data_IF_843599154039
#
_entry.id   IF_843599154039
#
_cell.length_a   1.000
_cell.length_b   1.000
_cell.length_c   1.000
_cell.angle_alpha   90.00
_cell.angle_beta   90.00
_cell.angle_gamma   90.00
#
_symmetry.space_group_name_H-M   'P 1'
#
loop_
_entity.id
_entity.type
_entity.pdbx_description
1 polymer ?
#
# COMPACT_ATOMS: atom_id res chain seq x y z
N UNK A 1 -23.13 -21.14 8.43
CA UNK A 1 -21.61 -21.28 9.06
C UNK A 1 -20.89 -20.48 7.81
N UNK A 2 -21.35 -19.22 7.35
CA UNK A 2 -21.28 -18.64 6.40
C UNK A 2 -20.01 -17.58 6.82
N UNK A 3 -18.49 -17.63 7.05
CA UNK A 3 -17.76 -17.02 7.26
C UNK A 3 -17.89 -15.85 8.51
N UNK A 4 -18.54 -16.11 9.67
CA UNK A 4 -18.83 -15.76 10.84
C UNK A 4 -18.08 -16.14 11.54
N UNK A 5 -16.51 -15.08 11.82
CA UNK A 5 -15.77 -15.83 12.88
C UNK A 5 -15.92 -15.84 14.24
N UNK A 6 -17.04 -15.02 15.00
CA UNK A 6 -17.33 -15.02 16.38
C UNK A 6 -18.25 -15.98 16.71
N UNK A 7 -17.65 -17.19 15.86
CA UNK A 7 -18.55 -18.89 16.82
C UNK A 7 -17.81 -18.89 17.48
N UNK A 8 -18.23 -20.01 18.69
CA UNK A 8 -17.02 -20.59 19.68
C UNK A 8 -16.11 -20.70 19.28
N UNK A 9 -16.13 -21.82 18.35
CA UNK A 9 -14.41 -22.67 18.10
C UNK A 9 -13.53 -21.92 17.45
N UNK A 10 -13.66 -20.99 16.24
CA UNK A 10 -12.93 -19.75 15.48
C UNK A 10 -12.59 -18.87 17.11
N UNK A 11 -13.37 -18.50 17.81
CA UNK A 11 -12.87 -17.40 18.47
C UNK A 11 -11.86 -17.92 19.80
N UNK A 12 -12.97 -19.49 20.53
CA UNK A 12 -11.28 -19.83 21.12
C UNK A 12 -9.65 -20.27 20.65
N UNK A 13 -10.34 -20.52 19.31
CA UNK A 13 -9.14 -21.05 19.08
C UNK A 13 -7.82 -19.29 18.68
N UNK A 14 -8.72 -18.35 18.19
CA UNK A 14 -8.30 -17.17 18.23
C UNK A 14 -7.60 -16.81 19.37
N UNK A 15 -8.16 -17.24 20.89
CA UNK A 15 -7.44 -16.68 22.09
C UNK A 15 -5.84 -17.56 22.12
N UNK A 16 -5.53 -18.78 21.46
CA UNK A 16 -4.62 -19.72 21.73
C UNK A 16 -3.57 -19.30 20.87
N UNK A 17 -4.17 -19.21 19.43
CA UNK A 17 -2.72 -19.05 18.03
C UNK A 17 -2.14 -17.68 18.16
N UNK A 18 -1.00 -17.77 17.37
CA UNK A 18 -0.06 -16.59 17.63
C UNK A 18 -0.24 -15.69 16.46
N UNK A 19 -1.04 -16.48 14.91
CA UNK A 19 -1.35 -15.76 14.09
C UNK A 19 -2.40 -16.20 13.37
N UNK A 20 -3.63 -15.39 13.04
CA UNK A 20 -4.71 -15.90 12.06
C UNK A 20 -4.81 -14.88 10.40
N UNK A 21 -5.05 -15.95 9.69
CA UNK A 21 -5.11 -15.03 8.51
C UNK A 21 -7.10 -15.61 7.95
N UNK A 22 -7.45 -14.26 8.10
CA UNK A 22 -8.79 -14.24 8.27
C UNK A 22 -9.15 -13.95 7.01
N UNK A 23 -9.69 -15.22 6.02
CA UNK A 23 -10.49 -15.29 4.93
C UNK A 23 -11.93 -14.74 4.56
N UNK A 24 -11.40 -13.26 3.40
CA UNK A 24 -12.99 -12.61 3.32
C UNK A 24 -13.69 -13.13 2.16
N UNK A 25 -15.04 -13.21 2.45
CA UNK A 25 -15.79 -13.51 0.95
C UNK A 25 -16.08 -12.58 0.00
N UNK A 26 -15.91 -11.18 0.86
CA UNK A 26 -16.28 -9.30 -0.13
C UNK A 26 -14.60 -9.83 -0.94
N UNK A 27 -13.64 -9.92 -0.42
CA UNK A 27 -12.27 -9.79 -1.45
C UNK A 27 -12.58 -10.89 -2.24
N UNK A 28 -12.98 -12.05 -2.07
CA UNK A 28 -12.90 -13.01 -3.37
C UNK A 28 -13.72 -12.69 -4.22
N UNK A 29 -15.03 -12.44 -3.82
CA UNK A 29 -16.03 -12.05 -4.71
C UNK A 29 -15.37 -11.01 -6.07
N UNK A 30 -14.76 -9.91 -5.00
CA UNK A 30 -13.99 -8.93 -5.63
C UNK A 30 -12.46 -9.40 -6.71
N UNK A 31 -12.56 -10.75 -6.73
CA UNK A 31 -11.24 -11.07 -7.35
C UNK A 31 -9.85 -10.67 -6.34
N UNK A 32 -9.89 -9.99 -5.57
CA UNK A 32 -8.41 -9.96 -4.75
C UNK A 32 -7.77 -11.04 -4.38
N UNK A 33 -7.12 -11.38 -4.33
CA UNK A 33 -6.02 -12.94 -4.07
C UNK A 33 -4.97 -12.04 -3.75
N UNK A 34 -4.17 -13.15 -2.52
CA UNK A 34 -5.43 -13.97 -1.74
C UNK A 34 -6.39 -13.25 -1.05
N UNK A 35 -7.18 -13.76 -0.61
CA UNK A 35 -8.30 -13.18 -0.42
C UNK A 35 -8.61 -12.45 1.49
N UNK A 36 -7.46 -12.45 2.13
CA UNK A 36 -6.81 -11.89 3.30
C UNK A 36 -6.91 -10.96 3.53
N UNK A 37 -8.14 -11.07 4.89
CA UNK A 37 -8.26 -9.07 5.40
C UNK A 37 -7.56 -8.55 6.05
N UNK A 38 -6.73 -7.76 5.44
CA UNK A 38 -5.99 -7.18 6.12
C UNK A 38 -5.96 -6.76 7.45
N UNK A 39 -7.46 -6.04 7.88
CA UNK A 39 -7.68 -5.60 9.24
C UNK A 39 -8.25 -6.75 10.05
N UNK A 40 -8.53 -7.68 9.85
CA UNK A 40 -8.89 -8.94 10.89
C UNK A 40 -8.20 -9.88 10.95
N UNK A 41 -6.89 -10.11 10.21
CA UNK A 41 -5.93 -10.55 10.31
C UNK A 41 -5.10 -10.16 10.94
N UNK A 42 -4.09 -11.15 12.14
CA UNK A 42 -3.13 -11.03 13.08
C UNK A 42 -2.06 -11.62 13.00
N UNK A 43 -1.03 -11.28 13.04
CA UNK A 43 0.08 -11.78 13.63
C UNK A 43 1.24 -11.00 15.09
N UNK A 44 1.29 -12.25 16.21
CA UNK A 44 2.61 -12.02 17.32
C UNK A 44 3.98 -12.03 17.17
N UNK A 45 3.87 -12.43 15.79
CA UNK A 45 5.12 -12.64 15.53
C UNK A 45 5.97 -11.46 14.71
N UNK A 46 5.75 -10.59 14.49
CA UNK A 46 5.65 -8.92 14.21
C UNK A 46 6.99 -8.56 14.94
N UNK A 47 7.21 -8.44 15.77
CA UNK A 47 8.44 -7.71 16.49
C UNK A 47 9.83 -8.66 16.09
N UNK A 48 9.45 -9.90 16.37
CA UNK A 48 10.26 -11.11 16.11
C UNK A 48 10.55 -10.98 14.64
N UNK A 49 10.02 -11.00 13.46
CA UNK A 49 10.16 -11.00 12.30
C UNK A 49 10.80 -9.35 12.14
N UNK A 50 10.13 -8.61 12.08
CA UNK A 50 11.07 -6.87 12.37
C UNK A 50 12.72 -6.86 12.38
N UNK A 51 13.00 -7.79 13.59
CA UNK A 51 14.52 -8.06 13.74
C UNK A 51 15.09 -8.71 12.51
N UNK A 52 14.97 -9.57 12.13
CA UNK A 52 15.41 -10.28 11.15
C UNK A 52 14.96 -9.32 9.45
N UNK A 53 14.15 -8.88 9.04
CA UNK A 53 14.04 -7.64 8.08
C UNK A 53 14.97 -6.83 8.57
N UNK A 54 15.33 -6.10 9.64
CA UNK A 54 16.23 -5.02 9.62
C UNK A 54 17.46 -5.08 10.08
N UNK A 55 18.13 -6.67 10.18
CA UNK A 55 19.34 -6.66 9.33
C UNK A 55 20.09 -7.13 8.17
N UNK A 56 18.72 -7.67 7.45
CA UNK A 56 18.52 -8.81 6.27
C UNK A 56 18.40 -8.07 5.08
N UNK A 57 17.12 -6.94 5.29
CA UNK A 57 16.66 -6.46 4.16
C UNK A 57 16.31 -4.62 4.20
N UNK A 58 16.13 -4.15 5.23
CA UNK A 58 16.38 -2.39 5.48
C UNK A 58 15.45 -2.58 6.50
N UNK A 59 16.25 -1.56 7.55
CA UNK A 59 15.91 -1.22 8.86
C UNK A 59 14.37 -0.33 8.95
N UNK A 60 14.40 0.31 8.03
CA UNK A 60 13.17 1.01 7.87
C UNK A 60 11.69 -0.07 7.64
N UNK A 61 12.09 -1.45 7.19
CA UNK A 61 10.65 -2.51 7.39
C UNK A 61 9.50 -2.11 7.99
N UNK A 62 9.76 -2.07 9.43
CA UNK A 62 8.81 -2.29 10.04
C UNK A 62 7.65 -0.62 10.12
N UNK A 63 8.47 0.29 10.40
CA UNK A 63 7.73 1.54 9.69
C UNK A 63 7.03 1.96 8.60
N UNK A 64 7.78 1.42 7.05
CA UNK A 64 6.78 1.27 6.28
C UNK A 64 5.46 0.28 6.30
N UNK A 65 6.20 -1.04 7.09
CA UNK A 65 5.00 -1.87 6.98
C UNK A 65 3.39 -1.22 7.91
N UNK A 66 4.12 -0.61 9.36
CA UNK A 66 3.11 -0.10 10.07
C UNK A 66 2.35 1.06 9.55
N UNK A 67 2.88 2.18 8.74
CA UNK A 67 2.70 3.20 7.66
C UNK A 67 1.48 2.25 6.50
N UNK A 68 1.79 1.19 6.18
CA UNK A 68 0.59 0.80 4.44
C UNK A 68 -0.49 0.32 5.75
N UNK A 69 -0.19 -0.06 6.61
CA UNK A 69 -1.61 -0.80 7.71
C UNK A 69 -2.48 0.38 7.95
N UNK A 70 -1.78 1.57 8.47
CA UNK A 70 -2.56 2.28 8.74
C UNK A 70 -3.11 3.06 7.19
N UNK A 71 -2.94 3.28 6.46
CA UNK A 71 -2.95 4.08 5.09
C UNK A 71 -4.46 3.03 4.84
N UNK A 72 -4.30 1.84 5.11
CA UNK A 72 -5.41 1.00 4.76
C UNK A 72 -6.49 0.83 5.58
N UNK A 73 -6.48 1.26 6.77
CA UNK A 73 -7.50 1.52 7.92
C UNK A 73 -7.79 2.52 7.59
N UNK A 74 -7.48 3.25 7.80
CA UNK A 74 -8.16 5.12 7.49
C UNK A 74 -8.28 4.76 5.87
N UNK A 75 -8.32 4.23 4.76
CA UNK A 75 -9.25 3.49 3.36
C UNK A 75 -10.30 3.19 3.76
N UNK A 76 -10.25 2.38 4.45
CA UNK A 76 -11.76 1.64 4.94
C UNK A 76 -12.76 2.90 5.40
N UNK A 77 -12.12 3.74 6.61
CA UNK A 77 -12.85 5.28 7.16
C UNK A 77 -13.30 5.87 5.70
N UNK A 78 -12.66 6.32 5.00
CA UNK A 78 -13.15 6.96 3.57
C UNK A 78 -14.02 6.38 2.59
N UNK A 79 -13.72 4.73 2.67
CA UNK A 79 -14.36 4.19 1.82
C UNK A 79 -15.95 4.51 2.57
N UNK A 80 -16.39 4.32 3.33
CA UNK A 80 -17.81 4.30 4.57
C UNK A 80 -18.20 5.55 4.32
N UNK A 81 -17.45 6.55 4.13
CA UNK A 81 -17.84 7.98 3.63
C UNK A 81 -18.04 8.25 2.12
N UNK A 82 -17.04 7.72 1.41
CA UNK A 82 -17.32 7.51 0.04
C UNK A 82 -19.15 6.56 -0.46
N UNK A 83 -19.32 5.99 0.33
CA UNK A 83 -20.79 5.05 0.14
C UNK A 83 -21.90 5.82 0.64
N UNK A 84 -21.66 6.35 1.49
CA UNK A 84 -22.74 7.44 2.30
C UNK A 84 -23.28 8.32 1.58
N UNK A 85 -22.02 9.66 0.67
CA UNK A 85 -22.71 10.87 0.27
C UNK A 85 -21.70 11.04 -1.32
N UNK A 86 -20.63 9.73 -1.69
CA UNK A 86 -20.11 10.11 -2.22
C UNK A 86 -18.59 10.26 -2.54
N UNK A 87 -18.34 10.24 -3.64
CA UNK A 87 -16.22 10.65 -3.86
C UNK A 87 -16.41 12.00 -3.86
N UNK A 88 -16.82 12.64 -4.02
CA UNK A 88 -16.95 14.27 -4.06
C UNK A 88 -17.05 14.85 -2.66
N UNK A 89 -17.08 14.05 -1.95
CA UNK A 89 -17.72 15.19 0.07
C UNK A 89 -16.25 15.09 0.17
N UNK A 90 -15.05 14.01 -0.29
CA UNK A 90 -13.56 13.93 0.09
C UNK A 90 -12.96 14.95 -0.45
N UNK A 91 -12.08 15.21 0.50
CA UNK A 91 -10.74 16.58 0.03
C UNK A 91 -9.91 15.98 -0.39
N UNK A 92 -8.80 16.78 -1.11
CA UNK A 92 -8.01 16.16 -2.01
C UNK A 92 -6.98 15.25 -1.47
N UNK A 93 -7.03 15.27 0.20
CA UNK A 93 -5.55 15.08 1.07
C UNK A 93 -6.50 13.65 0.71
N UNK A 94 -8.05 13.14 1.32
CA UNK A 94 -8.53 11.95 1.28
C UNK A 94 -8.63 11.41 0.09
N UNK A 95 -9.01 11.93 -0.78
CA UNK A 95 -8.56 11.32 -1.97
C UNK A 95 -7.62 10.71 -2.89
N UNK A 96 -6.76 11.21 -2.46
CA UNK A 96 -4.92 10.96 -2.94
C UNK A 96 -4.60 9.64 -1.47
N UNK A 97 -5.03 9.70 -0.61
CA UNK A 97 -5.39 8.54 0.50
C UNK A 97 -6.02 6.98 0.31
N UNK A 98 -6.86 7.52 -0.55
CA UNK A 98 -7.92 6.61 -1.17
C UNK A 98 -6.84 5.86 -2.37
N UNK A 99 -6.71 6.25 -3.32
CA UNK A 99 -5.77 6.19 -4.51
C UNK A 99 -4.43 5.18 -4.04
N UNK A 100 -4.31 5.85 -2.97
CA UNK A 100 -2.30 5.45 -2.68
C UNK A 100 -3.04 4.13 -1.95
N UNK A 101 -4.09 4.13 -1.24
CA UNK A 101 -4.25 2.92 -0.45
C UNK A 101 -4.67 1.45 -1.45
N UNK A 102 -5.66 1.94 -2.71
CA UNK A 102 -5.63 1.24 -3.82
C UNK A 102 -4.38 0.40 -4.56
N UNK A 103 -3.67 1.70 -4.64
CA UNK A 103 -1.89 1.22 -5.33
C UNK A 103 -1.45 0.15 -3.70
N UNK A 104 -1.40 -0.23 -2.99
CA UNK A 104 -0.90 -0.98 -1.88
C UNK A 104 -1.70 -2.03 -2.11
N UNK A 105 -3.34 -2.25 -2.22
CA UNK A 105 -3.76 -3.07 -2.43
C UNK A 105 -3.94 -3.84 -3.34
N UNK A 106 -3.64 -3.27 -4.46
CA UNK A 106 -3.15 -3.85 -6.06
C UNK A 106 -2.30 -4.15 -6.21
N UNK A 107 -0.91 -3.53 -5.84
CA UNK A 107 0.51 -3.88 -6.27
C UNK A 107 1.28 -4.10 -5.37
N UNK A 108 0.85 -4.70 -3.96
CA UNK A 108 1.62 -5.48 -3.05
C UNK A 108 0.56 -6.59 -2.95
N UNK A 109 -0.59 -6.29 -2.01
CA UNK A 109 -1.26 -6.88 -1.11
C UNK A 109 -2.23 -7.98 -2.56
N UNK A 110 -2.61 -8.13 -3.49
CA UNK A 110 -3.11 -8.51 -4.86
C UNK A 110 -1.73 -9.60 -5.36
N UNK A 111 -1.59 -10.68 -5.21
CA UNK A 111 -0.69 -11.56 -5.62
C UNK A 111 -1.47 -12.82 -6.03
N UNK A 112 -0.86 -12.97 -7.54
CA UNK A 112 -1.39 -14.00 -8.79
C UNK A 112 -0.38 -15.43 -8.70
N UNK A 113 -0.93 -16.53 -7.43
CA UNK A 113 -0.12 -17.64 -7.17
C UNK A 113 0.11 -18.79 -8.86
N UNK A 114 -0.88 -17.93 -9.88
CA UNK A 114 -0.59 -18.70 -11.33
C UNK A 114 0.56 -17.90 -12.02
N UNK A 115 0.54 -16.67 -11.75
CA UNK A 115 1.64 -15.94 -13.06
C UNK A 115 3.06 -16.20 -12.87
N UNK A 116 3.85 -16.51 -13.51
CA UNK A 116 4.89 -16.84 -13.44
C UNK A 116 6.10 -16.11 -12.66
N UNK A 117 5.86 -14.79 -12.63
CA UNK A 117 6.38 -13.72 -11.98
C UNK A 117 5.87 -13.68 -10.11
N UNK A 118 5.11 -13.09 -10.23
CA UNK A 118 4.15 -13.10 -8.85
C UNK A 118 3.86 -13.84 -8.77
N UNK A 119 4.10 -15.33 -8.83
CA UNK A 119 3.69 -16.43 -7.53
C UNK A 119 4.23 -16.82 -6.60
N UNK A 120 5.80 -15.97 -6.45
CA UNK A 120 6.63 -15.63 -5.68
C UNK A 120 7.50 -14.39 -5.28
N UNK A 121 7.49 -13.63 -4.31
CA UNK A 121 8.13 -12.75 -3.74
C UNK A 121 9.15 -12.78 -3.02
N UNK A 122 10.30 -12.77 -3.34
CA UNK A 122 11.34 -12.50 -2.78
C UNK A 122 11.32 -11.45 -1.15
N UNK A 123 12.25 -11.50 -0.32
CA UNK A 123 11.89 -10.42 0.21
C UNK A 123 12.68 -9.18 0.53
N UNK A 124 13.60 -9.14 -0.41
CA UNK A 124 13.75 -7.63 -1.04
C UNK A 124 12.75 -7.32 -1.92
N UNK A 125 12.30 -8.20 -3.12
CA UNK A 125 11.10 -7.73 -3.65
C UNK A 125 10.01 -6.84 -2.94
N UNK A 126 9.85 -7.97 -2.27
CA UNK A 126 8.28 -7.54 -1.33
C UNK A 126 8.62 -5.61 -0.35
N UNK A 127 9.95 -5.64 -0.04
CA UNK A 127 10.43 -4.45 0.62
C UNK A 127 10.57 -3.20 -0.67
N UNK A 128 10.93 -3.50 -1.60
CA UNK A 128 11.16 -2.87 -2.60
C UNK A 128 9.26 -1.89 -3.37
N UNK A 129 8.74 -3.24 -3.02
CA UNK A 129 7.23 -2.79 -3.67
C UNK A 129 6.81 -1.78 -2.64
N UNK A 130 6.60 -2.34 -1.18
CA UNK A 130 6.10 -1.73 -0.21
C UNK A 130 6.78 -0.34 -0.15
N UNK A 131 7.91 0.25 -0.50
CA UNK A 131 8.58 1.27 -0.06
C UNK A 131 7.92 2.17 -1.55
N UNK A 132 7.92 1.33 -2.53
CA UNK A 132 7.76 2.49 -3.81
C UNK A 132 6.25 2.62 -3.76
N UNK A 133 5.25 1.97 -3.16
CA UNK A 133 3.56 2.57 -2.78
C UNK A 133 3.52 3.14 -1.90
N UNK A 134 4.53 3.20 -0.70
CA UNK A 134 4.79 4.85 0.46
C UNK A 134 5.67 5.96 -0.49
N UNK A 135 6.34 5.81 -0.62
CA UNK A 135 6.95 6.63 -1.50
C UNK A 135 6.42 7.43 -2.42
N UNK A 136 5.80 6.68 -3.38
CA UNK A 136 4.43 7.48 -4.23
C UNK A 136 3.35 8.30 -3.32
N UNK A 137 2.97 7.62 -2.58
CA UNK A 137 2.06 8.56 -1.35
C UNK A 137 2.62 9.34 -0.81
N UNK A 138 3.69 9.65 -0.15
CA UNK A 138 4.53 10.87 0.43
C UNK A 138 4.75 11.76 -0.85
N UNK A 139 5.04 11.37 -1.66
CA UNK A 139 5.18 12.18 -2.81
C UNK A 139 4.18 13.14 -2.93
N UNK A 140 3.08 12.37 -3.52
CA UNK A 140 1.74 13.17 -4.07
C UNK A 140 1.45 13.51 -2.95
N UNK A 141 1.34 13.24 -1.75
CA UNK A 141 0.42 13.99 -0.39
C UNK A 141 1.43 15.31 0.09
N UNK A 142 2.48 15.22 -0.35
CA UNK A 142 3.28 16.44 0.09
C UNK A 142 2.45 17.45 -1.31
N UNK A 143 2.64 17.35 -2.43
CA UNK A 143 1.96 18.55 -3.13
C UNK A 143 0.32 18.43 -3.57
N UNK A 144 -0.33 17.60 -2.57
CA UNK A 144 -1.64 17.90 -2.51
C UNK A 144 -1.54 18.95 -1.48
N UNK A 145 -0.90 19.02 -0.25
CA UNK A 145 -0.67 19.66 0.90
C UNK A 145 -0.26 21.29 0.30
N UNK A 146 0.63 21.36 -1.14
CA UNK A 146 1.10 22.49 -1.74
C UNK A 146 0.21 22.95 -2.44
N UNK A 147 -0.82 22.25 -2.38
CA UNK A 147 -2.13 23.52 -3.27
C UNK A 147 -2.42 22.76 -4.59
N UNK A 148 -1.52 21.66 -4.71
CA UNK A 148 -1.59 20.47 -6.23
C UNK A 148 -2.76 20.13 -6.40
N UNK A 149 -3.72 20.33 -7.46
CA UNK A 149 -5.13 19.20 -7.52
C UNK A 149 -4.70 18.03 -7.65
N UNK A 150 -5.80 16.87 -6.86
CA UNK A 150 -5.23 15.80 -6.64
C UNK A 150 -5.43 14.91 -7.57
N UNK A 151 -6.38 15.69 -9.04
CA UNK A 151 -7.08 15.32 -10.44
C UNK A 151 -5.42 15.36 -11.13
N UNK A 152 -4.69 15.51 -11.09
CA UNK A 152 -3.25 15.93 -11.66
C UNK A 152 -1.97 14.37 -11.44
N UNK A 153 -2.17 14.45 -9.60
CA UNK A 153 -2.08 13.31 -9.56
C UNK A 153 -2.31 12.10 -9.70
N UNK A 154 -4.08 11.51 -9.91
CA UNK A 154 -4.70 10.70 -10.37
C UNK A 154 -4.17 10.55 -11.51
N UNK A 155 -3.84 11.40 -12.64
CA UNK A 155 -3.75 10.73 -13.97
C UNK A 155 -1.74 10.56 -14.41
N UNK A 156 -0.99 10.33 -13.40
CA UNK A 156 0.47 10.08 -13.20
C UNK A 156 0.21 8.82 -13.78
N UNK A 157 1.10 8.43 -15.30
CA UNK A 157 1.80 6.69 -15.79
C UNK A 157 2.23 5.99 -14.79
N UNK A 158 2.99 6.47 -13.72
CA UNK A 158 3.92 5.61 -12.52
C UNK A 158 2.82 5.23 -11.82
N UNK A 159 1.45 6.08 -11.49
CA UNK A 159 0.22 4.83 -10.62
C UNK A 159 -0.09 3.79 -11.21
N UNK A 160 -0.45 3.31 -12.36
CA UNK A 160 -0.89 2.13 -13.38
C UNK A 160 1.00 1.58 -13.56
N UNK A 161 1.97 2.17 -13.74
CA UNK A 161 3.52 1.16 -13.59
C UNK A 161 3.56 0.36 -12.61
N UNK A 162 3.30 0.87 -11.26
CA UNK A 162 3.47 1.17 -10.10
C UNK A 162 2.91 -0.57 -9.97
N UNK A 163 1.69 -0.25 -10.38
CA UNK A 163 0.33 -1.84 -10.09
C UNK A 163 1.17 -3.25 -10.46
N UNK A 164 1.67 -2.81 -11.49
CA UNK A 164 2.50 -3.68 -12.43
C UNK A 164 3.80 -4.21 -12.23
N UNK A 165 4.34 -3.49 -11.31
CA UNK A 165 6.07 -3.71 -11.03
C UNK A 165 6.14 -5.21 -10.30
N UNK A 166 5.19 -5.59 -9.43
CA UNK A 166 4.93 -7.41 -9.09
C UNK A 166 4.81 -8.24 -9.98
N UNK A 167 4.55 -7.86 -10.95
CA UNK A 167 4.89 -8.91 -11.89
C UNK A 167 5.50 -8.32 -13.18
N UNK A 168 5.97 -7.48 -13.44
CA UNK A 168 7.24 -7.41 -14.73
C UNK A 168 8.63 -7.29 -14.05
N UNK A 169 8.86 -7.53 -12.79
CA UNK A 169 10.10 -7.44 -12.43
C UNK A 169 10.24 -9.16 -11.72
N UNK A 170 11.23 -10.04 -11.96
CA UNK A 170 11.14 -11.09 -10.80
C UNK A 170 12.46 -10.89 -9.97
N UNK A 171 13.13 -11.93 -9.41
CA UNK A 171 14.58 -11.61 -8.73
C UNK A 171 15.58 -11.34 -9.46
N UNK A 172 15.49 -11.35 -10.31
CA UNK A 172 17.25 -11.18 -11.41
C UNK A 172 17.12 -9.91 -11.49
N UNK A 173 15.46 -9.27 -12.01
CA UNK A 173 15.59 -8.14 -12.09
C UNK A 173 15.23 -6.63 -11.09
N UNK A 174 15.43 -6.92 -9.93
CA UNK A 174 15.35 -5.66 -9.02
C UNK A 174 16.39 -4.86 -8.76
N UNK A 175 17.33 -4.68 -10.04
CA UNK A 175 18.23 -3.53 -9.74
C UNK A 175 17.64 -1.99 -10.59
N UNK A 176 16.63 -2.95 -11.98
CA UNK A 176 15.75 -2.36 -12.55
C UNK A 176 14.51 -1.61 -11.81
N UNK A 177 13.92 -2.42 -10.97
CA UNK A 177 13.35 -1.65 -9.84
C UNK A 177 13.54 -0.55 -9.27
N UNK A 178 14.53 -1.09 -8.91
CA UNK A 178 15.67 0.32 -8.26
C UNK A 178 15.72 1.15 -8.81
N UNK A 179 16.11 1.05 -10.36
CA UNK A 179 16.39 2.50 -10.37
C UNK A 179 14.56 3.40 -11.16
N UNK A 180 13.82 2.44 -10.98
CA UNK A 180 12.36 3.20 -10.79
C UNK A 180 12.30 3.83 -9.60
N UNK A 181 12.50 3.29 -8.70
CA UNK A 181 12.08 3.73 -7.49
C UNK A 181 12.98 4.87 -7.54
N UNK A 182 14.44 5.06 -8.05
CA UNK A 182 15.27 6.20 -7.83
C UNK A 182 14.63 7.50 -8.55
N UNK A 183 13.83 7.21 -9.83
CA UNK A 183 13.42 8.09 -10.51
C UNK A 183 12.05 8.87 -9.86
N UNK A 184 11.49 8.02 -8.82
CA UNK A 184 9.88 8.70 -8.48
C UNK A 184 10.21 10.38 -7.58
N UNK A 185 11.35 10.12 -7.38
CA UNK A 185 11.35 12.02 -6.97
C UNK A 185 11.16 13.10 -7.76
N UNK A 186 11.85 12.92 -8.96
CA UNK A 186 12.58 13.58 -10.21
C UNK A 186 11.41 13.93 -10.74
N UNK A 187 10.09 12.36 -10.81
CA UNK A 187 8.70 12.74 -11.91
C UNK A 187 7.80 13.42 -10.82
N UNK A 188 7.86 13.41 -9.11
CA UNK A 188 7.42 14.94 -8.66
C UNK A 188 7.59 15.71 -8.68
N UNK A 189 9.09 16.39 -8.05
CA UNK A 189 9.57 17.57 -8.05
C UNK A 189 9.23 18.22 -9.43
N UNK A 190 9.27 17.41 -10.64
CA UNK A 190 8.69 18.25 -12.42
C UNK A 190 7.64 18.64 -12.17
N UNK A 191 6.48 17.89 -11.54
CA UNK A 191 5.36 18.23 -11.54
C UNK A 191 5.05 19.12 -10.14
N UNK A 192 5.98 19.29 -9.41
CA UNK A 192 5.85 20.18 -8.11
C UNK A 192 6.54 21.47 -8.40
N UNK A 193 7.12 21.63 -9.53
CA UNK A 193 7.71 23.21 -9.90
C UNK A 193 7.03 24.28 -9.77
N UNK A 194 5.49 24.53 -10.06
CA UNK A 194 4.84 24.94 -10.31
C UNK A 194 4.17 25.18 -8.94
N UNK A 195 4.40 24.63 -8.21
CA UNK A 195 3.98 24.51 -6.17
C UNK A 195 4.59 24.70 -5.46
N UNK A 196 5.58 25.05 -5.63
CA UNK A 196 6.71 25.41 -4.82
C UNK A 196 6.40 26.80 -4.11
N UNK A 197 6.29 26.82 -2.51
CA UNK A 197 5.73 28.21 -1.57
C UNK A 197 6.30 29.41 -2.25
N UNK A 198 5.53 30.52 -3.09
CA UNK A 198 6.35 31.31 -2.96
C UNK A 198 6.56 32.09 -1.79
N UNK A 199 7.56 32.59 -1.46
CA UNK A 199 7.68 32.50 0.30
C UNK A 199 9.89 32.44 0.42
N UNK A 200 10.48 31.84 0.04
CA UNK A 200 11.68 31.72 0.34
C UNK A 200 13.14 32.75 -0.62
N UNK A 201 12.33 33.64 -1.43
CA UNK A 201 13.08 34.91 -1.92
C UNK A 201 12.80 36.16 -1.13
N UNK A 202 13.61 36.07 -0.09
CA UNK A 202 13.30 37.36 0.57
C UNK A 202 13.76 37.30 1.86
N UNK A 203 15.06 37.19 2.73
CA UNK A 203 16.20 37.57 3.45
C UNK A 203 17.36 37.39 3.63
#
# INVERSE_FOLDING_TARGET
>A
PGGDFSEPVTSHTKEIIQTFWALSKELADARHYPAIDWLESFSGYVDAAAKWWATTIDPRWEAYRNEALKLLADSEELQRIVNLVGVEALSSEQRWTLETAGLIKEGLLQQSAIDEIDSYASPEKQFLLLQSMLDIHHHGLRLVKLGMPVRKLLALPVLSAARRWKNRYDADQLDELRTQLNELPAIFEHLGADYSPAGESGS
#
